data_IF_372414522530
#
_entry.id   IF_372414522530
#
_cell.length_a   1.000
_cell.length_b   1.000
_cell.length_c   1.000
_cell.angle_alpha   90.00
_cell.angle_beta   90.00
_cell.angle_gamma   90.00
#
_symmetry.space_group_name_H-M   'P 1'
#
loop_
_entity.id
_entity.type
_entity.pdbx_description
1 polymer ?
#
# COMPACT_ATOMS: atom_id res chain seq x y z
N UNK A 1 -17.21 5.65 -22.84
CA UNK A 1 -15.68 5.14 -23.35
C UNK A 1 -15.44 4.11 -22.75
N UNK A 2 -15.66 2.89 -23.96
CA UNK A 2 -15.69 1.70 -23.39
C UNK A 2 -14.02 1.50 -23.87
N UNK A 3 -13.28 0.29 -23.64
CA UNK A 3 -12.11 -0.33 -23.59
C UNK A 3 -12.77 -1.92 -24.50
N UNK A 4 -11.77 -2.13 -25.90
CA UNK A 4 -11.80 -2.82 -26.97
C UNK A 4 -11.34 -4.47 -26.24
N UNK A 5 -11.95 -5.20 -25.80
CA UNK A 5 -12.09 -6.40 -25.21
C UNK A 5 -11.79 -7.68 -26.50
N UNK A 6 -11.87 -7.58 -27.15
CA UNK A 6 -11.86 -8.27 -28.90
C UNK A 6 -13.15 -8.53 -29.81
N UNK A 7 -13.50 -9.14 -30.57
CA UNK A 7 -14.31 -9.76 -31.45
C UNK A 7 -15.28 -10.91 -30.85
N UNK A 8 -16.92 -10.44 -30.51
CA UNK A 8 -17.17 -11.60 -30.83
C UNK A 8 -17.63 -12.83 -31.49
N UNK A 9 -17.58 -14.13 -31.23
CA UNK A 9 -16.92 -15.37 -32.16
C UNK A 9 -17.84 -15.67 -32.88
N UNK A 10 -19.53 -15.21 -32.78
CA UNK A 10 -20.33 -15.13 -33.85
C UNK A 10 -20.42 -14.13 -34.63
N UNK A 11 -20.72 -12.89 -33.83
CA UNK A 11 -21.26 -11.92 -35.04
C UNK A 11 -19.59 -11.12 -35.93
N UNK A 12 -18.61 -11.16 -35.01
CA UNK A 12 -17.18 -10.74 -35.44
C UNK A 12 -17.41 -8.80 -34.72
N UNK A 13 -18.31 -8.79 -34.08
CA UNK A 13 -18.41 -7.03 -33.79
C UNK A 13 -17.89 -6.71 -32.25
N UNK A 14 -17.14 -5.77 -32.40
CA UNK A 14 -16.28 -5.44 -31.58
C UNK A 14 -17.11 -5.77 -30.01
N UNK A 15 -16.64 -6.13 -29.34
CA UNK A 15 -17.13 -6.34 -27.77
C UNK A 15 -16.21 -4.99 -27.14
N UNK A 16 -16.88 -4.14 -26.57
CA UNK A 16 -16.46 -3.19 -25.58
C UNK A 16 -17.06 -3.22 -24.48
N UNK A 17 -16.43 -2.98 -23.31
CA UNK A 17 -17.06 -2.99 -22.05
C UNK A 17 -16.50 -1.14 -21.18
N UNK A 18 -17.62 -1.02 -20.72
CA UNK A 18 -16.86 0.24 -20.27
C UNK A 18 -16.93 -0.22 -18.85
N UNK A 19 -15.87 -0.12 -18.18
CA UNK A 19 -15.22 -0.39 -16.61
C UNK A 19 -15.94 0.85 -15.38
N UNK A 20 -15.44 2.09 -16.15
CA UNK A 20 -16.11 3.29 -15.19
C UNK A 20 -17.45 3.72 -15.30
N UNK A 21 -18.36 3.47 -16.19
CA UNK A 21 -19.52 4.07 -16.13
C UNK A 21 -20.81 3.31 -15.09
N UNK A 22 -20.22 2.79 -13.91
CA UNK A 22 -21.43 2.06 -13.07
C UNK A 22 -21.11 3.10 -11.82
N UNK A 23 -20.09 3.86 -11.57
CA UNK A 23 -19.87 4.49 -10.47
C UNK A 23 -19.30 3.48 -9.07
N UNK A 24 -19.27 2.51 -9.39
CA UNK A 24 -19.02 1.20 -8.56
C UNK A 24 -17.83 0.89 -8.89
N UNK A 25 -16.84 1.03 -7.68
CA UNK A 25 -15.82 -0.27 -7.92
C UNK A 25 -15.80 -1.54 -8.57
N UNK A 26 -15.22 -1.84 -9.79
CA UNK A 26 -15.57 -3.16 -10.63
C UNK A 26 -14.27 -4.22 -10.13
N UNK A 27 -14.53 -5.27 -10.22
CA UNK A 27 -14.14 -6.68 -9.66
C UNK A 27 -13.80 -7.53 -11.02
N UNK A 28 -12.87 -7.42 -11.69
CA UNK A 28 -12.49 -8.44 -13.12
C UNK A 28 -12.50 -9.41 -12.56
N UNK A 29 -12.38 -11.12 -12.90
CA UNK A 29 -11.90 -12.16 -12.69
C UNK A 29 -11.78 -12.73 -13.95
N UNK A 30 -10.70 -13.03 -14.15
CA UNK A 30 -10.12 -14.06 -15.33
C UNK A 30 -9.36 -15.43 -14.95
N UNK A 31 -10.85 -16.28 -15.68
CA UNK A 31 -10.42 -17.65 -15.35
C UNK A 31 -10.05 -18.65 -16.70
N UNK A 32 -9.35 -19.14 -16.90
CA UNK A 32 -8.75 -20.07 -17.68
C UNK A 32 -7.86 -20.87 -17.16
N UNK A 33 -7.50 -22.32 -18.36
CA UNK A 33 -6.41 -22.56 -18.24
C UNK A 33 -5.07 -22.06 -18.18
N UNK A 34 -3.71 -22.76 -17.76
CA UNK A 34 -2.40 -22.19 -17.91
C UNK A 34 -2.12 -21.91 -19.40
N UNK A 35 -1.84 -21.55 -20.02
CA UNK A 35 -1.32 -21.12 -21.59
C UNK A 35 -2.65 -20.36 -22.35
N UNK A 36 -3.41 -20.06 -21.61
CA UNK A 36 -4.90 -19.85 -22.57
C UNK A 36 -5.15 -18.35 -22.91
N UNK A 37 -3.75 -17.75 -22.57
CA UNK A 37 -3.62 -16.16 -22.70
C UNK A 37 -3.78 -15.22 -21.53
N UNK A 38 -4.37 -15.84 -20.59
CA UNK A 38 -4.79 -14.66 -19.20
C UNK A 38 -4.10 -13.71 -19.14
N UNK A 39 -2.99 -13.51 -19.28
CA UNK A 39 -1.88 -12.36 -18.90
C UNK A 39 -1.62 -11.51 -20.28
N UNK A 40 -1.34 -11.82 -21.33
CA UNK A 40 -1.42 -11.05 -21.96
C UNK A 40 -3.18 -10.47 -22.37
N UNK A 41 -4.06 -10.84 -22.06
CA UNK A 41 -5.49 -10.38 -22.19
C UNK A 41 -5.40 -9.06 -20.62
N UNK A 42 -5.18 -9.12 -19.92
CA UNK A 42 -4.72 -8.67 -18.75
C UNK A 42 -3.41 -6.83 -19.10
N UNK A 43 -2.68 -7.84 -19.96
CA UNK A 43 -2.03 -6.59 -20.85
C UNK A 43 -2.49 -6.12 -21.31
N UNK A 44 -3.44 -6.48 -22.49
CA UNK A 44 -4.23 -5.23 -23.26
C UNK A 44 -5.20 -4.66 -22.48
N UNK A 45 -5.69 -4.88 -21.55
CA UNK A 45 -6.47 -4.38 -20.87
C UNK A 45 -5.31 -3.19 -20.11
N UNK A 46 -4.33 -3.68 -19.63
CA UNK A 46 -3.52 -2.54 -18.72
C UNK A 46 -3.01 -1.20 -20.47
N UNK A 47 -2.79 -1.73 -20.83
CA UNK A 47 -2.38 -0.74 -22.33
C UNK A 47 -3.44 0.33 -22.78
N UNK A 48 -4.50 -0.64 -22.57
CA UNK A 48 -5.71 0.53 -22.92
C UNK A 48 -5.86 1.25 -22.09
N UNK A 49 -5.96 0.82 -20.69
CA UNK A 49 -6.03 1.94 -19.67
C UNK A 49 -5.04 2.75 -19.62
N UNK A 50 -3.69 2.96 -19.61
CA UNK A 50 -2.52 3.42 -19.82
C UNK A 50 -3.01 4.30 -20.98
N UNK A 51 -3.42 4.16 -21.92
CA UNK A 51 -3.81 4.94 -23.19
C UNK A 51 -4.54 6.06 -23.01
N UNK A 52 -5.57 5.59 -22.24
CA UNK A 52 -6.55 6.50 -21.76
C UNK A 52 -5.98 7.46 -20.36
N UNK A 53 -4.76 7.47 -20.20
CA UNK A 53 -4.48 8.60 -18.89
C UNK A 53 -4.45 7.71 -17.37
N UNK A 54 -5.05 6.40 -17.42
CA UNK A 54 -5.60 5.91 -16.07
C UNK A 54 -4.38 4.86 -15.65
N UNK A 55 -3.99 5.09 -14.24
CA UNK A 55 -3.11 4.75 -13.49
C UNK A 55 -3.15 3.18 -13.31
N UNK A 56 -2.16 2.47 -13.58
CA UNK A 56 -2.47 1.02 -13.43
C UNK A 56 -1.34 0.33 -12.50
N UNK A 57 -1.59 -0.39 -11.64
CA UNK A 57 -0.44 -0.86 -10.53
C UNK A 57 -0.68 -2.36 -10.86
N UNK A 58 -0.03 -2.96 -10.68
CA UNK A 58 -0.08 -4.69 -11.15
C UNK A 58 0.73 -5.36 -9.98
N UNK A 59 0.32 -6.31 -8.98
CA UNK A 59 1.11 -7.25 -8.52
C UNK A 59 1.30 -8.84 -9.21
N UNK A 60 2.27 -8.70 -9.77
CA UNK A 60 3.22 -9.57 -10.09
C UNK A 60 3.99 -10.95 -9.18
N UNK A 61 3.18 -11.98 -8.71
CA UNK A 61 4.07 -13.03 -7.61
C UNK A 61 4.97 -13.55 -8.78
N UNK A 62 4.83 -13.89 -9.70
CA UNK A 62 5.64 -14.39 -10.90
C UNK A 62 7.18 -13.67 -10.85
N UNK A 63 6.65 -12.46 -11.05
CA UNK A 63 7.70 -11.47 -10.65
C UNK A 63 8.05 -11.31 -12.32
N UNK A 64 8.27 -12.44 -13.08
CA UNK A 64 8.61 -11.97 -14.51
C UNK A 64 7.49 -11.82 -15.60
N UNK A 65 6.20 -12.02 -15.59
CA UNK A 65 5.31 -11.52 -16.76
C UNK A 65 5.51 -10.31 -16.97
N UNK A 66 4.71 -9.34 -15.81
CA UNK A 66 4.72 -7.83 -16.48
C UNK A 66 5.91 -7.13 -17.06
N UNK A 67 7.40 -7.20 -16.75
CA UNK A 67 8.67 -6.93 -16.58
C UNK A 67 8.90 -6.69 -18.16
N UNK A 68 8.08 -6.99 -19.03
CA UNK A 68 8.27 -6.30 -20.35
C UNK A 68 7.28 -5.50 -20.78
N UNK A 69 5.82 -5.75 -19.90
CA UNK A 69 5.08 -4.61 -20.04
C UNK A 69 5.71 -3.38 -19.84
N UNK A 70 6.41 -3.29 -18.08
CA UNK A 70 7.03 -1.76 -17.99
C UNK A 70 8.02 -1.19 -18.86
N UNK A 71 8.76 -2.14 -19.45
CA UNK A 71 9.66 -1.80 -20.40
C UNK A 71 8.94 -0.88 -21.57
N UNK A 72 7.93 -1.32 -22.09
CA UNK A 72 7.32 -0.97 -23.20
C UNK A 72 6.58 0.54 -22.98
N UNK A 73 6.04 0.97 -21.70
CA UNK A 73 5.16 2.14 -21.16
C UNK A 73 6.29 3.04 -20.58
N UNK A 74 7.13 2.59 -20.28
CA UNK A 74 8.35 3.02 -19.40
C UNK A 74 7.43 3.43 -17.86
N UNK A 75 7.46 2.04 -17.59
CA UNK A 75 6.45 1.96 -16.01
C UNK A 75 7.85 1.46 -14.88
N UNK A 76 7.60 1.75 -13.42
CA UNK A 76 8.31 1.64 -12.48
C UNK A 76 7.86 0.51 -11.96
N UNK A 77 9.38 -0.86 -11.52
CA UNK A 77 9.19 -2.12 -10.83
C UNK A 77 9.54 -1.80 -9.76
N UNK A 78 9.09 -2.65 -8.64
CA UNK A 78 9.50 -2.21 -7.21
C UNK A 78 9.53 -3.98 -6.89
N UNK A 79 10.80 -4.41 -7.08
CA UNK A 79 11.37 -5.71 -7.12
C UNK A 79 11.13 -6.22 -5.40
N UNK A 80 10.34 -7.22 -4.80
CA UNK A 80 10.56 -7.74 -3.31
C UNK A 80 11.77 -8.72 -3.15
N UNK A 81 12.44 -8.84 -4.14
CA UNK A 81 13.19 -10.00 -3.87
C UNK A 81 14.43 -10.00 -3.18
N UNK A 82 14.75 -11.18 -2.96
CA UNK A 82 15.68 -11.36 -1.21
C UNK A 82 17.04 -10.52 -1.53
N UNK A 83 17.58 -10.75 -3.01
CA UNK A 83 18.55 -10.36 -3.78
C UNK A 83 18.74 -8.71 -3.39
N UNK A 84 18.15 -8.03 -3.53
CA UNK A 84 17.87 -6.85 -3.43
C UNK A 84 16.63 -6.27 -3.00
N UNK A 85 16.00 -6.36 -1.75
CA UNK A 85 14.61 -5.68 -1.87
C UNK A 85 14.30 -4.43 -1.32
N UNK A 86 13.58 -4.10 -2.49
CA UNK A 86 12.90 -2.31 -2.47
C UNK A 86 11.91 -2.53 -1.03
N UNK A 87 12.31 -1.77 -0.43
CA UNK A 87 11.06 -1.97 0.75
C UNK A 87 10.41 -0.23 0.62
N UNK A 88 9.01 -0.55 0.62
CA UNK A 88 8.05 0.00 0.22
C UNK A 88 8.17 0.96 2.00
N UNK A 89 8.20 2.29 1.76
CA UNK A 89 8.13 2.80 2.96
C UNK A 89 6.91 3.65 2.98
N UNK A 90 6.19 3.19 3.88
CA UNK A 90 4.55 3.71 3.68
C UNK A 90 4.52 5.03 4.82
N UNK A 91 5.57 4.79 5.33
CA UNK A 91 5.89 6.81 5.84
C UNK A 91 6.14 7.82 5.22
N UNK A 92 6.28 7.48 3.82
CA UNK A 92 7.00 8.65 3.30
C UNK A 92 6.18 8.92 2.22
N UNK A 93 5.78 10.72 2.61
CA UNK A 93 4.93 11.57 2.35
C UNK A 93 5.00 12.57 0.90
N UNK A 94 6.41 12.62 0.70
CA UNK A 94 6.87 13.72 0.03
C UNK A 94 6.72 13.37 -1.25
N UNK A 95 6.76 12.00 -2.13
CA UNK A 95 6.12 11.99 -3.01
C UNK A 95 4.97 12.23 -4.04
N UNK A 96 3.84 12.37 -2.76
CA UNK A 96 2.55 12.35 -2.72
C UNK A 96 1.80 13.39 -3.87
N UNK A 97 2.50 14.80 -3.83
CA UNK A 97 2.16 15.82 -4.26
C UNK A 97 1.26 16.36 -3.43
N UNK A 98 1.22 16.17 -1.88
CA UNK A 98 0.41 17.10 -1.50
C UNK A 98 0.17 18.64 -1.68
N UNK A 99 -1.31 18.35 -1.51
CA UNK A 99 -1.35 20.21 -0.89
C UNK A 99 -1.69 20.69 0.15
N UNK A 100 -2.41 21.47 0.94
CA UNK A 100 -2.65 21.85 2.23
C UNK A 100 -4.02 21.25 2.34
N UNK A 101 -5.20 21.31 1.04
CA UNK A 101 -6.19 20.95 1.22
C UNK A 101 -6.34 19.14 1.62
N UNK A 102 -5.05 18.40 0.85
CA UNK A 102 -4.96 16.91 0.84
C UNK A 102 -4.66 16.23 1.81
N UNK A 103 -3.25 17.23 2.44
CA UNK A 103 -2.37 16.96 3.27
C UNK A 103 -2.42 15.67 4.78
N UNK A 104 -3.63 16.08 5.59
CA UNK A 104 -4.58 15.61 6.65
C UNK A 104 -4.92 14.31 6.20
N UNK A 105 -5.40 14.17 4.99
CA UNK A 105 -6.05 12.79 4.07
C UNK A 105 -4.64 11.98 4.35
N UNK A 106 -3.33 12.15 3.31
CA UNK A 106 -2.58 11.48 2.77
C UNK A 106 -1.32 11.06 4.26
N UNK A 107 -1.80 12.09 5.07
CA UNK A 107 -0.94 11.71 6.53
C UNK A 107 -1.46 10.56 7.02
N UNK A 108 -3.01 10.69 7.73
CA UNK A 108 -4.07 9.64 7.94
C UNK A 108 -3.66 8.34 7.28
N UNK A 109 -3.78 8.57 5.69
CA UNK A 109 -3.30 6.99 5.03
C UNK A 109 -1.97 5.96 5.39
N UNK A 110 -0.83 7.44 5.53
CA UNK A 110 0.53 6.55 5.93
C UNK A 110 0.35 6.32 7.10
N UNK A 111 -0.27 6.87 7.97
CA UNK A 111 -0.20 5.82 9.73
C UNK A 111 -0.77 4.96 9.62
N UNK A 112 -2.34 4.73 9.40
CA UNK A 112 -2.78 3.62 8.96
C UNK A 112 -2.05 2.15 8.09
N UNK A 113 -1.19 2.98 7.12
CA UNK A 113 -0.78 1.92 6.29
C UNK A 113 0.53 1.56 7.14
N UNK A 114 0.88 2.54 7.61
CA UNK A 114 2.50 2.22 8.58
C UNK A 114 1.85 0.90 9.74
N UNK A 115 0.88 1.64 10.47
CA UNK A 115 0.46 0.35 11.51
C UNK A 115 -0.13 -0.55 10.94
N UNK A 116 -0.78 -0.83 9.62
CA UNK A 116 -1.14 -2.33 9.51
C UNK A 116 0.04 -2.95 9.41
N UNK A 117 0.99 -2.37 8.43
CA UNK A 117 2.14 -3.21 8.23
C UNK A 117 3.38 -3.96 9.99
N UNK A 118 2.69 -2.31 10.83
CA UNK A 118 3.63 -3.16 11.94
C UNK A 118 3.01 -4.28 12.62
N UNK A 119 1.45 -4.16 12.68
CA UNK A 119 0.78 -5.23 12.80
C UNK A 119 0.97 -6.75 12.57
N UNK A 120 1.34 -6.91 11.17
CA UNK A 120 1.80 -7.86 10.34
C UNK A 120 3.05 -8.13 10.48
N UNK A 121 3.76 -7.69 10.55
CA UNK A 121 5.34 -7.66 11.28
C UNK A 121 5.42 -8.47 12.58
N UNK A 122 4.83 -7.74 13.34
CA UNK A 122 4.56 -8.72 14.79
C UNK A 122 4.14 -9.69 14.85
N UNK A 123 3.11 -10.42 13.97
CA UNK A 123 2.44 -11.48 13.91
C UNK A 123 2.04 -12.03 15.06
N UNK A 124 1.77 -10.94 16.07
CA UNK A 124 1.24 -10.86 17.06
C UNK A 124 -0.37 -11.70 16.98
N UNK A 125 -1.15 -12.85 17.00
CA UNK A 125 -2.09 -13.01 16.89
C UNK A 125 -3.00 -12.30 18.40
N UNK A 126 -3.46 -11.75 18.51
CA UNK A 126 -4.09 -11.48 19.85
C UNK A 126 -4.81 -12.23 20.40
N UNK A 127 -5.05 -12.23 21.37
CA UNK A 127 -6.72 -13.60 21.71
C UNK A 127 -7.71 -12.12 21.36
N UNK A 128 -8.56 -13.00 21.68
CA UNK A 128 -9.73 -11.89 21.01
C UNK A 128 -10.37 -10.77 22.76
N UNK A 129 -9.82 -9.48 22.16
CA UNK A 129 -10.11 -9.11 23.19
C UNK A 129 -8.60 -7.64 22.80
N UNK A 130 -7.44 -8.03 22.59
CA UNK A 130 -6.10 -7.42 23.03
C UNK A 130 -5.94 -6.59 21.32
N UNK A 131 -6.52 -6.98 20.28
CA UNK A 131 -6.59 -6.45 18.88
C UNK A 131 -6.22 -4.75 18.88
N UNK A 132 -7.44 -4.66 20.00
CA UNK A 132 -7.96 -2.66 19.83
C UNK A 132 -6.37 -2.13 20.59
N UNK A 133 -5.90 -2.87 21.63
CA UNK A 133 -4.91 -1.77 22.52
C UNK A 133 -3.46 -2.34 21.27
N UNK A 134 -3.22 -2.91 20.96
CA UNK A 134 -2.38 -3.39 19.95
C UNK A 134 -1.96 -2.27 19.05
N UNK A 135 -3.28 -2.28 18.48
CA UNK A 135 -3.48 -1.24 17.35
C UNK A 135 -2.99 0.62 17.83
N UNK A 136 -4.30 0.36 18.81
CA UNK A 136 -3.71 1.89 19.91
C UNK A 136 -2.19 2.11 20.23
N UNK A 137 -1.28 1.19 20.51
CA UNK A 137 -0.09 1.25 21.35
C UNK A 137 0.64 1.88 19.96
N UNK A 138 0.38 0.89 18.49
CA UNK A 138 1.13 1.25 17.45
C UNK A 138 0.79 2.60 16.70
N UNK A 139 -0.56 2.88 17.03
CA UNK A 139 -0.88 4.45 16.13
C UNK A 139 -0.49 5.43 16.74
N UNK A 140 -0.16 5.36 18.49
CA UNK A 140 0.89 6.05 19.04
C UNK A 140 1.89 5.85 19.11
N UNK A 141 2.48 5.05 18.81
CA UNK A 141 4.25 5.37 18.61
C UNK A 141 4.64 5.85 16.98
N UNK A 142 3.17 5.25 15.98
CA UNK A 142 3.84 6.44 14.68
C UNK A 142 3.36 7.69 14.84
N UNK A 143 2.83 8.25 15.29
CA UNK A 143 2.20 9.51 15.60
C UNK A 143 3.20 10.33 15.99
N UNK A 144 3.72 9.60 17.70
CA UNK A 144 4.83 10.43 18.48
C UNK A 144 6.04 10.08 17.07
N UNK A 145 6.16 8.85 16.26
CA UNK A 145 7.54 9.04 15.42
C UNK A 145 7.37 10.51 14.51
N UNK A 146 6.01 10.55 14.06
CA UNK A 146 5.90 11.86 13.17
C UNK A 146 6.22 12.80 13.57
N UNK A 147 5.80 12.78 14.95
CA UNK A 147 5.63 14.38 16.00
C UNK A 147 7.62 14.35 16.18
N UNK A 148 7.89 13.59 16.61
CA UNK A 148 9.83 13.62 16.88
C UNK A 148 10.36 14.12 15.63
N UNK A 149 9.92 14.03 13.86
CA UNK A 149 11.07 13.90 13.08
C UNK A 149 10.07 15.58 12.37
N UNK A 150 9.10 16.11 13.29
CA UNK A 150 8.90 17.43 12.91
C UNK A 150 7.79 17.35 11.88
N UNK A 151 6.83 16.47 11.72
CA UNK A 151 6.15 16.01 10.44
C UNK A 151 4.44 16.59 10.83
N UNK A 152 4.19 17.62 10.35
CA UNK A 152 2.71 18.37 11.09
C UNK A 152 1.64 18.10 9.55
N UNK A 153 0.59 17.37 10.17
CA UNK A 153 -0.31 16.72 9.15
C UNK A 153 -1.46 17.85 8.54
N UNK A 154 -0.69 18.77 8.55
CA UNK A 154 -1.60 20.49 8.14
C UNK A 154 -0.42 21.01 7.08
N UNK A 155 0.59 20.68 7.09
CA UNK A 155 1.92 21.21 6.13
C UNK A 155 2.89 20.43 5.92
N UNK A 156 2.16 20.21 4.46
CA UNK A 156 2.64 19.24 3.28
C UNK A 156 4.35 19.70 2.94
N UNK A 157 5.04 20.85 3.36
CA UNK A 157 6.36 21.37 3.60
C UNK A 157 7.01 20.39 4.59
N UNK A 158 6.08 19.83 5.77
CA UNK A 158 7.21 19.32 6.39
C UNK A 158 7.55 17.77 6.25
N UNK A 159 6.63 17.27 5.21
CA UNK A 159 6.74 16.00 4.68
C UNK A 159 7.99 15.43 3.94
N UNK A 160 8.60 16.24 3.52
CA UNK A 160 10.11 16.16 3.21
C UNK A 160 11.02 15.23 4.20
N UNK A 161 11.00 15.94 5.35
CA UNK A 161 11.27 15.21 6.58
C UNK A 161 10.62 13.42 6.98
N UNK A 162 9.92 12.93 6.12
CA UNK A 162 9.76 11.32 6.11
C UNK A 162 10.15 10.71 5.26
N UNK A 163 11.44 11.38 4.60
CA UNK A 163 12.52 10.54 3.64
C UNK A 163 13.43 9.78 4.27
N UNK A 164 13.31 10.29 5.98
CA UNK A 164 14.53 9.94 6.61
C UNK A 164 14.32 8.84 7.72
N UNK A 165 12.64 8.70 7.48
CA UNK A 165 12.08 8.14 8.48
C UNK A 165 12.12 6.45 8.45
N UNK A 166 12.48 5.96 9.39
CA UNK A 166 12.63 3.99 9.63
C UNK A 166 12.08 3.21 10.33
N UNK A 167 11.50 2.40 9.95
CA UNK A 167 10.66 1.19 10.75
C UNK A 167 11.56 1.38 12.32
N UNK A 168 12.55 0.58 12.19
CA UNK A 168 13.57 0.35 13.17
C UNK A 168 13.37 1.59 14.64
N UNK A 169 13.08 2.61 14.16
CA UNK A 169 13.23 3.88 14.72
C UNK A 169 11.67 3.49 16.09
N UNK A 170 10.89 2.92 15.49
CA UNK A 170 9.83 2.93 16.41
C UNK A 170 9.60 2.09 17.15
N UNK A 171 10.42 0.46 17.16
CA UNK A 171 10.77 -0.04 18.02
C UNK A 171 11.53 0.60 19.27
N UNK A 172 11.63 1.72 19.46
CA UNK A 172 12.54 2.47 20.25
C UNK A 172 11.34 3.03 21.00
N UNK A 173 10.76 3.82 20.31
CA UNK A 173 9.14 4.38 20.69
C UNK A 173 8.62 3.61 21.60
N UNK A 174 7.89 2.60 21.21
CA UNK A 174 7.22 1.49 21.87
C UNK A 174 7.82 1.31 23.07
N UNK A 175 9.10 0.52 23.27
CA UNK A 175 10.29 0.54 23.79
C UNK A 175 9.69 1.39 25.22
N UNK A 176 9.98 3.01 25.00
CA UNK A 176 9.76 3.90 25.51
C UNK A 176 8.24 4.29 25.92
N UNK A 177 6.95 3.89 25.27
CA UNK A 177 5.51 4.06 25.79
C UNK A 177 5.52 2.71 26.75
N UNK A 178 6.22 1.80 26.49
CA UNK A 178 6.20 1.06 28.00
C UNK A 178 6.37 0.84 28.91
N UNK A 179 7.50 1.99 28.95
CA UNK A 179 8.17 2.40 30.38
C UNK A 179 6.74 4.20 30.73
N UNK A 180 5.64 4.26 30.55
CA UNK A 180 5.33 5.34 30.48
C UNK A 180 3.90 4.60 31.79
N UNK A 181 3.84 5.40 32.78
CA UNK A 181 2.79 5.14 34.03
C UNK A 181 1.62 4.47 33.61
N UNK A 182 1.14 5.40 32.38
CA UNK A 182 -0.74 5.67 31.51
C UNK A 182 -0.67 3.95 30.84
N UNK A 183 0.09 3.37 30.53
CA UNK A 183 -0.11 1.94 30.15
C UNK A 183 -0.44 0.95 31.54
N UNK A 184 -1.35 0.16 31.21
CA UNK A 184 -2.26 -1.47 31.67
C UNK A 184 -0.83 -1.91 32.00
N UNK A 185 -1.15 -3.25 32.68
CA UNK A 185 0.08 -4.36 32.91
C UNK A 185 0.00 -5.20 31.22
N UNK A 186 -1.39 -5.52 30.85
CA UNK A 186 -1.53 -5.70 29.99
C UNK A 186 -0.83 -4.73 28.62
N UNK A 187 -0.93 -3.79 28.55
CA UNK A 187 -0.36 -2.77 27.46
C UNK A 187 1.13 -2.61 27.59
N UNK A 188 1.69 -2.96 28.44
CA UNK A 188 3.17 -3.27 28.63
C UNK A 188 3.51 -4.43 28.54
N UNK A 189 2.57 -5.71 28.50
CA UNK A 189 3.39 -6.97 28.12
C UNK A 189 3.62 -7.43 26.57
N UNK A 190 2.19 -6.47 25.88
CA UNK A 190 2.25 -6.07 24.50
C UNK A 190 3.38 -5.40 23.99
N UNK A 191 3.86 -4.39 24.77
CA UNK A 191 4.89 -3.64 24.47
C UNK A 191 6.47 -4.17 24.31
N UNK A 192 6.37 -5.48 25.01
CA UNK A 192 7.70 -6.23 25.37
C UNK A 192 7.69 -7.52 24.48
N UNK A 193 6.39 -7.86 24.21
CA UNK A 193 6.62 -9.02 22.95
C UNK A 193 6.91 -8.52 21.77
N UNK A 194 6.36 -7.01 21.25
CA UNK A 194 6.66 -6.39 20.31
C UNK A 194 8.27 -6.17 19.84
N UNK A 195 9.26 -6.08 21.45
CA UNK A 195 10.35 -6.11 21.17
C UNK A 195 11.27 -6.93 20.61
N UNK A 196 10.53 -8.31 21.28
CA UNK A 196 11.58 -9.91 20.41
C UNK A 196 11.17 -10.28 19.59
#
# INVERSE_FOLDING_TARGET
>A
KGLLLGLDAETKLPLMVDFFNSGAAQVIMMLAKSGAGKTFSAFQIALSLIALDIHVSAIDIKGREWRKLLKFVDGVEINMDDENPRFVNTMRLDDFGCTRENCEYYFRMAVRATVNLLSIMVNLKPEEGNVTDLETILEQAVLKYFSQNNVDSKNPKTFVNTRRMKYADIIDIISDLATTKSYSEDQRELCSVIRT
#
